data_IF_508922195513
#
_entry.id   IF_508922195513
#
_cell.length_a   1.000
_cell.length_b   1.000
_cell.length_c   1.000
_cell.angle_alpha   90.00
_cell.angle_beta   90.00
_cell.angle_gamma   90.00
#
_symmetry.space_group_name_H-M   'P 1'
#
loop_
_entity.id
_entity.type
_entity.pdbx_description
1 polymer ?
#
# COMPACT_ATOMS: atom_id res chain seq x y z
N UNK A 1 45.94 -17.30 -8.09
CA UNK A 1 45.18 -16.47 -8.98
C UNK A 1 43.92 -17.04 -8.23
N UNK A 2 43.20 -17.34 -7.78
CA UNK A 2 42.32 -15.51 -7.30
C UNK A 2 41.28 -16.00 -7.85
N UNK A 3 40.45 -16.07 -6.41
CA UNK A 3 39.09 -16.81 -6.47
C UNK A 3 37.74 -16.01 -7.06
N UNK A 4 37.91 -15.54 -8.30
CA UNK A 4 36.64 -14.97 -8.74
C UNK A 4 36.55 -13.34 -7.74
N UNK A 5 35.43 -12.76 -8.72
CA UNK A 5 34.90 -11.68 -7.61
C UNK A 5 33.95 -12.08 -6.67
N UNK A 6 33.58 -11.26 -4.95
CA UNK A 6 32.90 -11.69 -4.60
C UNK A 6 31.90 -11.40 -5.19
N UNK A 7 30.66 -11.73 -5.16
CA UNK A 7 28.90 -11.16 -5.78
C UNK A 7 28.15 -10.56 -4.22
N UNK A 8 28.79 -10.48 -2.90
CA UNK A 8 28.51 -9.80 -1.93
C UNK A 8 27.57 -8.10 -2.12
N UNK A 9 26.36 -7.96 -1.93
CA UNK A 9 25.75 -6.95 -2.12
C UNK A 9 24.97 -6.82 -3.56
N UNK A 10 25.43 -7.99 -4.47
CA UNK A 10 25.30 -7.54 -6.14
C UNK A 10 24.52 -8.65 -6.37
N UNK A 11 24.01 -8.42 -7.45
CA UNK A 11 22.79 -9.27 -8.34
C UNK A 11 23.26 -9.52 -9.33
N UNK A 12 23.73 -10.60 -9.59
CA UNK A 12 24.10 -11.72 -10.94
C UNK A 12 22.72 -11.79 -11.94
N UNK A 13 22.41 -11.15 -12.53
CA UNK A 13 21.62 -11.58 -13.74
C UNK A 13 22.16 -12.71 -14.91
N UNK A 14 21.52 -13.59 -15.74
CA UNK A 14 21.98 -14.32 -16.81
C UNK A 14 21.02 -14.50 -17.85
N UNK A 15 21.26 -13.90 -18.96
CA UNK A 15 20.08 -13.68 -20.14
C UNK A 15 20.38 -15.14 -20.71
N UNK A 16 19.28 -16.29 -20.60
CA UNK A 16 19.70 -17.72 -21.12
C UNK A 16 19.86 -17.70 -22.71
N UNK A 17 18.44 -16.58 -23.48
CA UNK A 17 18.31 -16.11 -24.99
C UNK A 17 20.14 -16.42 -25.51
N UNK A 18 20.67 -15.11 -24.82
CA UNK A 18 21.63 -14.94 -25.73
C UNK A 18 23.09 -14.66 -24.83
N UNK A 19 22.62 -15.71 -23.90
CA UNK A 19 23.96 -15.90 -22.84
C UNK A 19 24.83 -14.29 -22.41
N UNK A 20 24.03 -13.56 -22.38
CA UNK A 20 24.72 -11.95 -21.85
C UNK A 20 24.79 -12.07 -20.39
N UNK A 21 25.37 -11.61 -19.54
CA UNK A 21 25.32 -11.24 -17.96
C UNK A 21 24.92 -9.90 -18.19
N UNK A 22 24.39 -9.63 -16.72
CA UNK A 22 24.89 -8.63 -16.27
C UNK A 22 24.48 -8.48 -15.00
N UNK A 23 25.42 -7.34 -13.87
CA UNK A 23 26.29 -7.32 -12.55
C UNK A 23 25.36 -5.93 -12.06
N UNK A 24 24.10 -6.25 -10.99
CA UNK A 24 24.18 -4.63 -10.51
C UNK A 24 24.62 -4.90 -9.24
N UNK A 25 24.86 -3.50 -8.64
CA UNK A 25 25.58 -3.31 -7.44
C UNK A 25 23.70 -3.14 -6.50
N UNK A 26 23.49 -3.62 -5.25
CA UNK A 26 22.71 -3.10 -5.12
C UNK A 26 22.93 -2.47 -3.31
N UNK A 27 22.52 -1.25 -3.45
CA UNK A 27 23.15 -0.21 -2.42
C UNK A 27 22.09 -0.47 -1.52
N UNK A 28 22.54 -0.73 0.15
CA UNK A 28 21.42 -0.80 1.25
C UNK A 28 20.91 0.92 1.42
N UNK A 29 19.80 0.89 1.65
CA UNK A 29 19.46 2.34 2.12
C UNK A 29 18.80 1.84 3.00
N UNK A 30 18.97 2.72 4.09
CA UNK A 30 18.75 2.71 5.57
C UNK A 30 17.42 2.44 5.84
N UNK A 31 16.52 3.37 5.16
CA UNK A 31 14.88 3.10 4.98
C UNK A 31 14.24 1.96 5.04
N UNK A 32 14.93 0.78 5.06
CA UNK A 32 14.63 -0.31 4.82
C UNK A 32 14.86 -1.33 6.00
N UNK A 33 15.78 -0.66 6.67
CA UNK A 33 16.08 -1.69 8.07
C UNK A 33 15.02 -1.78 9.19
N UNK A 34 14.10 -0.93 9.32
CA UNK A 34 12.88 -1.16 10.14
C UNK A 34 11.99 -2.17 9.18
N UNK A 35 12.34 -2.54 8.34
CA UNK A 35 11.00 -3.51 7.52
C UNK A 35 11.96 -4.87 7.54
N UNK A 36 12.90 -5.23 7.87
CA UNK A 36 13.39 -6.81 7.90
C UNK A 36 13.38 -7.24 9.64
N UNK A 37 12.96 -8.29 9.69
CA UNK A 37 12.66 -8.87 10.57
C UNK A 37 13.95 -9.43 11.13
N UNK A 38 14.13 -9.18 12.63
CA UNK A 38 14.92 -9.10 13.25
C UNK A 38 15.14 -10.54 14.22
N UNK A 39 14.49 -11.54 14.11
CA UNK A 39 13.85 -12.72 15.02
C UNK A 39 13.32 -13.89 13.79
N UNK A 40 13.01 -14.93 14.01
CA UNK A 40 12.39 -16.26 13.20
C UNK A 40 11.40 -15.96 13.91
N UNK A 41 10.54 -15.62 14.49
CA UNK A 41 9.24 -15.41 15.07
C UNK A 41 8.57 -14.16 14.19
N UNK A 42 9.41 -13.07 14.56
CA UNK A 42 9.22 -12.50 13.22
C UNK A 42 8.77 -12.36 11.78
N UNK A 43 10.63 -13.02 11.44
CA UNK A 43 10.48 -13.37 9.92
C UNK A 43 8.75 -13.85 10.03
N UNK A 44 8.49 -15.27 10.88
CA UNK A 44 7.41 -15.97 10.36
C UNK A 44 6.06 -15.62 10.64
N UNK A 45 5.75 -14.00 11.35
CA UNK A 45 4.48 -13.62 11.48
C UNK A 45 4.65 -12.32 10.63
N UNK A 46 5.58 -12.17 9.57
CA UNK A 46 5.87 -10.87 8.28
C UNK A 46 4.60 -11.24 7.28
N UNK A 47 4.09 -9.93 7.23
CA UNK A 47 2.96 -10.15 5.76
C UNK A 47 4.09 -9.63 5.20
N UNK A 48 4.43 -10.78 4.08
CA UNK A 48 5.16 -10.74 3.14
C UNK A 48 4.44 -9.79 1.36
N UNK A 49 2.80 -10.52 1.34
CA UNK A 49 1.93 -10.07 0.61
C UNK A 49 2.05 -8.72 0.51
N UNK A 50 2.01 -7.72 1.77
CA UNK A 50 1.61 -6.57 2.21
C UNK A 50 3.22 -6.14 1.67
N UNK A 51 4.17 -6.68 2.45
CA UNK A 51 5.74 -5.49 2.20
C UNK A 51 6.30 -6.28 1.02
N UNK A 52 5.22 -7.18 -0.05
CA UNK A 52 5.96 -7.36 -1.18
C UNK A 52 4.89 -6.51 -2.51
N UNK A 53 3.94 -6.44 -1.95
CA UNK A 53 2.96 -5.42 -2.73
C UNK A 53 2.32 -6.09 -3.57
N UNK A 54 2.05 -7.72 -3.51
CA UNK A 54 1.34 -8.18 -4.32
C UNK A 54 -0.37 -7.91 -4.22
N UNK A 55 -0.79 -6.88 -5.47
CA UNK A 55 -1.96 -6.78 -5.44
C UNK A 55 -3.05 -8.10 -5.58
N UNK A 56 -3.83 -7.68 -4.40
CA UNK A 56 -5.48 -8.42 -4.34
C UNK A 56 -6.47 -8.65 -5.01
N UNK A 57 -6.41 -9.49 -5.94
CA UNK A 57 -7.66 -9.61 -7.04
C UNK A 57 -8.51 -9.36 -6.92
N UNK A 58 -9.19 -8.65 -5.63
CA UNK A 58 -10.44 -8.02 -5.53
C UNK A 58 -10.76 -7.16 -4.93
N UNK A 59 -9.64 -5.80 -4.84
CA UNK A 59 -9.27 -4.98 -4.17
C UNK A 59 -9.32 -3.92 -5.42
N UNK A 60 -10.07 -3.02 -5.75
CA UNK A 60 -9.83 -1.82 -7.12
C UNK A 60 -8.93 -0.92 -6.66
N UNK A 61 -7.84 -0.69 -7.24
CA UNK A 61 -7.10 0.10 -7.62
C UNK A 61 -7.82 1.64 -8.03
N UNK A 62 -7.99 2.97 -7.48
CA UNK A 62 -8.24 3.95 -7.78
C UNK A 62 -7.48 4.62 -8.18
N UNK A 63 -7.52 5.35 -9.28
CA UNK A 63 -7.07 6.74 -10.19
C UNK A 63 -7.69 8.06 -9.42
N UNK A 64 -6.61 9.22 -8.96
CA UNK A 64 -7.31 10.02 -8.19
C UNK A 64 -8.28 10.81 -9.40
N UNK A 65 -9.03 10.48 -10.88
CA UNK A 65 -10.33 11.14 -11.13
C UNK A 65 -11.44 9.82 -10.52
N UNK A 66 -11.04 8.35 -10.90
CA UNK A 66 -11.93 7.66 -10.50
C UNK A 66 -12.35 7.86 -8.83
N UNK A 67 -11.18 8.53 -7.91
CA UNK A 67 -11.80 8.24 -6.52
C UNK A 67 -12.54 9.50 -6.56
N UNK A 68 -11.91 10.39 -7.37
CA UNK A 68 -12.88 12.12 -7.65
C UNK A 68 -14.37 11.73 -7.34
N UNK A 69 -14.59 10.67 -8.63
CA UNK A 69 -16.30 10.32 -8.53
C UNK A 69 -16.55 9.44 -7.47
N UNK A 70 -16.45 8.42 -7.45
CA UNK A 70 -16.85 7.52 -6.52
C UNK A 70 -16.85 8.19 -5.33
N UNK A 71 -16.16 8.86 -4.62
CA UNK A 71 -16.18 9.34 -3.36
C UNK A 71 -18.18 10.39 -2.99
N UNK A 72 -18.07 10.37 -3.91
CA UNK A 72 -19.83 11.21 -4.55
C UNK A 72 -20.93 10.23 -4.43
N UNK A 73 -20.20 8.86 -4.72
CA UNK A 73 -21.71 7.86 -4.75
C UNK A 73 -22.22 7.69 -3.58
N UNK A 74 -23.95 6.88 -3.93
CA UNK A 74 -24.00 6.80 -3.19
C UNK A 74 -24.00 4.93 -1.75
N UNK A 75 -24.49 5.23 -0.92
CA UNK A 75 -23.37 4.26 -0.41
C UNK A 75 -22.49 3.90 0.09
N UNK A 76 -21.16 4.55 0.12
CA UNK A 76 -19.82 5.15 -0.45
C UNK A 76 -19.55 5.74 1.15
N UNK A 77 -18.69 4.85 1.84
CA UNK A 77 -17.90 5.53 2.83
C UNK A 77 -16.19 5.30 2.59
N UNK A 78 -15.83 7.04 2.55
CA UNK A 78 -14.12 6.83 2.96
C UNK A 78 -13.61 7.01 4.32
N UNK A 79 -12.37 6.16 4.29
CA UNK A 79 -11.82 6.04 5.59
C UNK A 79 -10.52 6.22 5.20
N UNK A 80 -10.21 6.93 5.97
CA UNK A 80 -8.57 7.19 6.41
C UNK A 80 -8.11 6.23 7.25
N UNK A 81 -6.95 5.99 6.61
CA UNK A 81 -6.33 4.60 7.57
C UNK A 81 -4.96 5.24 8.02
N UNK A 82 -4.61 6.15 8.49
CA UNK A 82 -3.61 6.98 9.01
C UNK A 82 -3.51 7.44 10.11
N UNK A 83 -2.96 7.54 10.90
CA UNK A 83 -2.90 8.53 11.98
C UNK A 83 -3.70 9.37 12.79
N UNK A 84 -4.53 10.04 13.51
CA UNK A 84 -4.86 10.71 14.03
C UNK A 84 -4.04 12.08 13.89
N UNK A 85 -2.91 12.30 13.95
CA UNK A 85 -2.31 13.36 13.97
C UNK A 85 -1.06 13.89 12.17
N UNK A 86 -1.79 13.02 11.32
CA UNK A 86 -0.98 12.56 10.12
C UNK A 86 -1.67 14.20 9.14
N UNK A 87 -0.71 15.02 8.27
CA UNK A 87 -1.00 15.52 7.50
C UNK A 87 -0.29 15.52 6.19
N UNK A 88 -0.93 15.85 5.33
CA UNK A 88 -2.17 16.82 5.31
C UNK A 88 -3.31 16.05 6.20
N UNK A 89 -4.51 16.76 6.48
CA UNK A 89 -6.04 16.86 6.57
C UNK A 89 -6.54 16.67 5.17
N UNK A 90 -7.12 15.14 4.75
CA UNK A 90 -7.79 15.81 3.77
C UNK A 90 -8.80 16.27 3.71
N UNK A 91 -9.41 17.08 2.78
CA UNK A 91 -10.61 18.03 2.43
C UNK A 91 -12.18 17.81 1.88
N UNK A 92 -11.90 16.55 1.52
CA UNK A 92 -13.44 15.33 1.29
C UNK A 92 -13.90 14.94 2.51
N UNK A 93 -15.26 14.23 2.64
CA UNK A 93 -15.80 13.53 3.76
C UNK A 93 -15.13 12.47 3.69
N UNK A 94 -14.87 12.18 4.94
CA UNK A 94 -14.18 10.64 5.54
C UNK A 94 -14.17 10.35 7.19
N UNK A 95 -14.21 8.92 7.45
CA UNK A 95 -13.70 8.91 8.92
C UNK A 95 -12.64 8.36 8.77
N UNK A 96 -12.08 8.79 10.25
CA UNK A 96 -10.88 8.15 10.48
C UNK A 96 -10.95 7.45 11.40
N UNK A 97 -10.21 6.06 10.94
CA UNK A 97 -10.30 4.55 11.89
C UNK A 97 -8.63 4.15 11.26
N UNK A 98 -7.89 4.74 12.37
CA UNK A 98 -5.70 3.86 12.49
C UNK A 98 -6.41 2.75 11.94
N UNK A 99 -5.06 2.45 10.97
CA UNK A 99 -4.99 0.81 10.85
C UNK A 99 -4.71 0.33 12.53
N UNK A 100 -4.56 0.53 13.17
CA UNK A 100 -4.04 0.10 14.32
C UNK A 100 -5.31 -0.24 15.02
N UNK A 101 -6.61 0.47 14.79
CA UNK A 101 -7.93 0.27 15.71
C UNK A 101 -8.68 -0.67 14.80
N UNK A 102 -8.53 -0.27 12.94
CA UNK A 102 -9.17 -0.85 12.26
C UNK A 102 -9.86 -1.74 12.78
N UNK A 103 -9.38 -3.18 12.87
CA UNK A 103 -10.49 -4.61 13.78
C UNK A 103 -11.45 -4.59 14.53
N UNK A 104 -10.91 -3.58 15.52
CA UNK A 104 -12.05 -3.41 16.55
C UNK A 104 -12.75 -2.64 15.97
N UNK A 105 -13.19 -2.06 15.28
CA UNK A 105 -13.86 -0.63 14.55
C UNK A 105 -14.62 -1.71 12.98
N UNK A 106 -14.96 -2.68 13.11
CA UNK A 106 -14.82 -2.96 11.88
C UNK A 106 -16.81 -2.85 11.60
N UNK A 107 -17.27 -3.01 12.96
CA UNK A 107 -18.65 -2.66 12.99
C UNK A 107 -19.38 -1.57 12.48
N UNK A 108 -18.55 -0.17 12.61
CA UNK A 108 -18.89 1.10 12.09
C UNK A 108 -18.71 0.91 10.54
N UNK A 109 -18.52 0.06 9.68
CA UNK A 109 -18.19 0.28 8.19
C UNK A 109 -20.10 -0.49 8.00
N UNK A 110 -20.51 0.08 8.09
CA UNK A 110 -22.18 -0.08 7.37
C UNK A 110 -22.32 -0.13 5.67
N UNK A 111 -21.46 0.50 5.20
CA UNK A 111 -21.31 0.82 3.75
C UNK A 111 -21.08 -0.44 2.76
N UNK A 112 -22.00 -0.13 1.67
CA UNK A 112 -21.66 -1.34 0.83
C UNK A 112 -20.50 -0.64 -0.12
N UNK A 113 -20.14 -0.04 -0.24
CA UNK A 113 -19.06 0.90 -0.86
C UNK A 113 -17.77 1.38 -0.27
N UNK A 114 -16.82 0.76 -0.10
CA UNK A 114 -15.68 1.59 0.88
C UNK A 114 -14.10 1.85 -0.27
N UNK A 115 -14.21 3.03 -0.07
CA UNK A 115 -12.70 3.63 0.31
C UNK A 115 -11.91 3.73 0.74
N UNK A 116 -10.73 3.13 0.57
CA UNK A 116 -9.19 3.37 1.89
C UNK A 116 -8.14 4.22 0.96
N UNK A 117 -7.98 4.86 1.80
CA UNK A 117 -6.84 6.36 1.43
C UNK A 117 -5.77 6.38 2.63
N UNK A 118 -4.39 6.31 2.64
CA UNK A 118 -3.55 6.67 3.03
C UNK A 118 -2.70 7.38 2.66
N UNK A 119 -1.29 7.80 2.97
CA UNK A 119 -0.45 8.54 2.69
C UNK A 119 0.07 8.85 1.39
N UNK A 120 0.56 7.18 1.18
CA UNK A 120 1.39 6.60 0.09
C UNK A 120 0.47 5.43 -0.62
N UNK A 121 -0.85 4.85 0.04
CA UNK A 121 -1.13 3.70 -0.66
C UNK A 121 -1.09 2.55 -0.07
N UNK A 122 -0.11 2.39 0.35
CA UNK A 122 0.25 1.01 1.10
C UNK A 122 -0.51 1.01 2.52
N UNK A 123 -0.58 0.82 3.43
CA UNK A 123 -1.64 1.05 4.70
C UNK A 123 -2.76 0.60 4.47
N UNK A 124 -3.85 1.50 3.32
CA UNK A 124 -4.85 1.59 2.57
C UNK A 124 -5.09 -0.22 1.97
N UNK A 125 -4.00 -0.74 1.52
CA UNK A 125 -4.02 -1.72 0.63
C UNK A 125 -4.48 -2.71 1.97
N UNK A 126 -3.44 -2.29 3.17
CA UNK A 126 -3.57 -3.68 4.22
C UNK A 126 -4.70 -3.34 4.90
N UNK A 127 -5.34 -2.18 5.23
CA UNK A 127 -7.20 -2.12 5.49
C UNK A 127 -8.24 -2.95 4.41
N UNK A 128 -7.72 -2.83 3.29
CA UNK A 128 -8.18 -3.30 2.30
C UNK A 128 -8.33 -4.90 2.81
N UNK A 129 -7.17 -5.36 2.85
CA UNK A 129 -7.08 -7.00 3.60
C UNK A 129 -7.55 -7.37 4.49
N UNK A 130 -8.04 -6.90 5.42
CA UNK A 130 -8.16 -7.00 6.49
C UNK A 130 -10.17 -6.49 6.41
N UNK A 131 -10.07 -5.93 5.66
CA UNK A 131 -11.69 -5.71 5.19
C UNK A 131 -12.06 -6.79 4.80
N UNK A 132 -11.66 -7.65 3.40
CA UNK A 132 -12.03 -8.53 2.84
C UNK A 132 -11.71 -9.71 3.44
N UNK A 133 -10.93 -9.78 4.24
CA UNK A 133 -10.98 -11.24 5.64
C UNK A 133 -12.25 -11.10 6.21
N UNK A 134 -12.81 -10.32 7.10
CA UNK A 134 -14.08 -9.89 7.60
C UNK A 134 -15.25 -9.62 6.56
N UNK A 135 -15.68 -9.30 5.45
CA UNK A 135 -16.47 -9.15 5.53
C UNK A 135 -16.56 -9.83 3.40
N UNK A 136 -15.69 -10.61 3.27
CA UNK A 136 -15.37 -11.50 2.16
C UNK A 136 -15.87 -10.63 0.96
N UNK A 137 -16.74 -11.30 0.11
CA UNK A 137 -17.63 -10.13 -1.46
C UNK A 137 -18.45 -9.43 -0.92
N UNK A 138 -19.26 -9.07 0.38
CA UNK A 138 -20.48 -8.46 0.79
C UNK A 138 -20.14 -7.27 0.78
N UNK A 139 -18.99 -6.61 0.25
CA UNK A 139 -18.91 -5.51 0.14
C UNK A 139 -17.65 -5.16 -0.93
N UNK A 140 -18.02 -3.79 -1.55
CA UNK A 140 -16.91 -3.74 -2.41
C UNK A 140 -15.71 -2.55 -1.94
N UNK A 141 -15.03 -3.26 -2.02
CA UNK A 141 -13.52 -2.28 -1.77
C UNK A 141 -12.64 -1.81 -2.60
N UNK A 142 -12.40 -0.40 -2.41
CA UNK A 142 -11.36 -0.04 -3.29
C UNK A 142 -10.23 0.78 -2.37
N UNK A 143 -8.94 1.52 -3.12
CA UNK A 143 -8.50 1.55 -2.45
C UNK A 143 -7.79 3.22 -3.07
N UNK A 144 -7.40 4.65 -2.74
CA UNK A 144 -7.00 5.22 -3.47
C UNK A 144 -5.34 4.98 -3.94
N UNK A 145 -5.04 4.72 -5.20
CA UNK A 145 -3.57 4.16 -5.98
C UNK A 145 -2.62 5.48 -5.04
N UNK A 146 -1.54 5.64 -4.79
CA UNK A 146 -0.38 6.73 -4.20
C UNK A 146 -1.08 7.31 -3.08
N UNK A 147 -2.28 7.11 -2.65
CA UNK A 147 -2.23 7.82 -1.63
C UNK A 147 -2.92 9.33 -1.85
N UNK A 148 -2.89 9.98 -0.44
CA UNK A 148 -3.36 11.32 -0.89
C UNK A 148 -2.33 12.16 -1.30
N UNK A 149 -1.13 11.70 -1.45
CA UNK A 149 -0.28 12.39 -1.90
C UNK A 149 -0.05 13.07 -3.25
N UNK A 150 -0.43 11.47 -3.98
CA UNK A 150 -0.95 11.88 -5.44
C UNK A 150 -2.08 12.95 -5.82
N UNK A 151 -3.44 13.27 -5.31
CA UNK A 151 -4.32 14.36 -4.77
C UNK A 151 -3.96 15.77 -4.66
N UNK A 152 -2.38 15.64 -4.02
CA UNK A 152 -1.79 16.90 -3.62
C UNK A 152 -1.03 16.88 -4.57
N UNK A 153 -0.57 16.84 -5.26
CA UNK A 153 0.49 16.88 -6.66
C UNK A 153 -0.28 17.41 -7.77
N UNK A 154 -1.54 16.97 -8.05
CA UNK A 154 -2.58 16.93 -8.80
C UNK A 154 -2.98 18.67 -8.68
N UNK A 155 -3.42 18.70 -7.70
CA UNK A 155 -4.02 19.89 -7.30
C UNK A 155 -2.49 21.43 -7.09
N UNK A 156 -1.54 21.03 -7.28
CA UNK A 156 -0.31 21.87 -7.53
C UNK A 156 -0.14 21.94 -8.96
N UNK A 157 -0.41 20.80 -9.70
CA UNK A 157 -0.11 20.96 -11.08
C UNK A 157 -1.17 21.60 -11.57
N UNK A 158 -3.05 21.75 -11.63
CA UNK A 158 -3.84 22.85 -11.76
C UNK A 158 -3.78 23.93 -11.52
N UNK A 159 -3.45 23.96 -10.36
CA UNK A 159 -2.74 25.77 -9.78
C UNK A 159 -1.83 26.29 -10.33
N UNK A 160 -1.11 25.98 -11.45
CA UNK A 160 0.12 26.37 -12.35
C UNK A 160 -0.29 26.36 -13.83
#
# INVERSE_FOLDING_TARGET
TGIGEILHGKLLTFNMLNYETFIMEISNENVTENLIPRSKEAFEATDYNFLCGISMNNVEDLNTDDFAEKITEKNTITIDVREIDELPKADFAHIQIPLSELNERLSEIKEEQIILFCQSGKRSLKAAEILMEHFGNDKKISHLKGGITVLQKRKNEQSN
#
